data_IF_054150994248
#
_entry.id   IF_054150994248
#
_cell.length_a   1.000
_cell.length_b   1.000
_cell.length_c   1.000
_cell.angle_alpha   90.00
_cell.angle_beta   90.00
_cell.angle_gamma   90.00
#
_symmetry.space_group_name_H-M   'P 1'
#
loop_
_entity.id
_entity.type
_entity.pdbx_description
1 polymer ?
#
# COMPACT_ATOMS: atom_id res chain seq x y z
N UNK A 1 11.05 -2.16 8.69
CA UNK A 1 10.80 -4.05 9.34
C UNK A 1 12.34 -3.90 8.67
N UNK A 2 13.51 -3.84 9.19
CA UNK A 2 14.85 -4.35 8.75
C UNK A 2 15.41 -5.54 9.41
N UNK A 3 16.40 -6.29 8.71
CA UNK A 3 16.34 -6.47 7.29
C UNK A 3 14.88 -7.16 6.77
N UNK A 4 15.04 -7.10 5.21
CA UNK A 4 14.37 -7.88 4.49
C UNK A 4 13.94 -9.30 4.66
N UNK A 5 12.94 -10.10 4.72
CA UNK A 5 12.63 -11.44 4.91
C UNK A 5 13.30 -11.68 3.24
N UNK A 6 13.25 -13.09 3.16
CA UNK A 6 13.23 -13.86 1.83
C UNK A 6 11.91 -14.42 1.44
N UNK A 7 10.51 -14.10 1.66
CA UNK A 7 9.37 -14.28 1.35
C UNK A 7 8.79 -12.98 0.49
N UNK A 8 9.33 -11.92 0.66
CA UNK A 8 8.49 -10.45 0.61
C UNK A 8 9.25 -8.87 1.54
N UNK A 9 9.29 -8.30 0.35
CA UNK A 9 9.63 -6.75 0.89
C UNK A 9 8.90 -6.26 1.52
N UNK A 10 8.94 -5.61 2.65
CA UNK A 10 7.37 -4.26 2.81
C UNK A 10 8.26 -2.96 2.69
N UNK A 11 7.61 -1.91 2.39
CA UNK A 11 7.69 -0.68 2.11
C UNK A 11 6.53 -0.09 3.36
N UNK A 12 7.62 0.81 4.20
CA UNK A 12 6.75 1.72 5.43
C UNK A 12 6.16 2.88 4.47
N UNK A 13 5.13 2.51 4.20
CA UNK A 13 4.24 3.92 3.06
C UNK A 13 3.80 4.55 4.14
N UNK A 14 3.68 4.77 5.52
CA UNK A 14 3.61 5.87 6.41
C UNK A 14 5.30 6.74 6.54
N UNK A 15 5.90 6.04 6.72
CA UNK A 15 7.54 6.92 6.41
C UNK A 15 7.43 7.76 5.22
N UNK A 16 6.84 6.98 3.87
CA UNK A 16 7.59 7.34 2.81
C UNK A 16 6.08 8.59 2.41
N UNK A 17 5.13 8.17 2.58
CA UNK A 17 3.89 9.10 2.20
C UNK A 17 3.31 9.78 3.44
N UNK A 18 4.90 10.32 3.87
CA UNK A 18 4.55 10.94 5.74
C UNK A 18 3.43 12.40 5.66
N UNK A 19 3.01 12.57 4.60
CA UNK A 19 1.91 13.65 4.57
C UNK A 19 0.75 13.24 4.51
N UNK A 20 0.19 11.83 4.71
CA UNK A 20 -0.95 10.93 3.75
C UNK A 20 -0.83 10.60 5.61
N UNK A 21 -1.83 11.37 6.49
CA UNK A 21 -3.00 10.27 7.50
C UNK A 21 -3.13 9.10 7.48
N UNK A 22 -2.87 8.71 8.24
CA UNK A 22 -3.11 6.82 8.44
C UNK A 22 -4.62 6.68 8.13
N UNK A 23 -5.15 7.55 8.56
CA UNK A 23 -7.35 6.83 8.19
C UNK A 23 -7.67 7.40 6.64
N UNK A 24 -6.10 7.89 6.28
CA UNK A 24 -6.38 8.41 4.64
C UNK A 24 -5.77 7.20 3.82
N UNK A 25 -5.56 6.26 4.88
CA UNK A 25 -4.78 4.53 3.83
C UNK A 25 -3.56 5.25 3.32
N UNK A 26 -2.15 5.48 3.75
CA UNK A 26 -1.02 5.56 3.01
C UNK A 26 -0.92 4.43 2.28
N UNK A 27 -0.82 3.50 3.11
CA UNK A 27 -0.29 2.18 2.16
C UNK A 27 -1.37 1.50 1.15
N UNK A 28 -2.72 1.96 1.44
CA UNK A 28 -3.29 1.54 0.10
C UNK A 28 -3.15 2.60 -0.75
N UNK A 29 -2.83 3.90 -1.05
CA UNK A 29 -2.33 5.10 -1.48
C UNK A 29 -1.68 4.76 -2.70
N UNK A 30 -0.65 3.84 -1.88
CA UNK A 30 0.97 3.90 -2.51
C UNK A 30 0.48 2.38 -3.39
N UNK A 31 -0.41 1.43 -3.00
CA UNK A 31 -0.47 0.00 -3.69
C UNK A 31 -0.99 0.56 -4.86
N UNK A 32 -2.29 1.84 -5.22
CA UNK A 32 -2.52 2.15 -6.10
C UNK A 32 -1.82 3.15 -6.85
N UNK A 33 -0.93 3.87 -6.31
CA UNK A 33 0.61 4.45 -7.04
C UNK A 33 1.36 3.97 -8.20
N UNK A 34 1.67 2.76 -7.73
CA UNK A 34 2.66 1.84 -7.79
C UNK A 34 1.68 1.22 -9.35
N UNK A 35 0.47 0.41 -9.22
CA UNK A 35 -0.32 0.14 -10.13
C UNK A 35 -0.28 0.96 -11.49
N UNK A 36 -0.68 2.47 -11.10
CA UNK A 36 -1.02 3.41 -12.32
C UNK A 36 0.40 3.75 -12.69
N UNK A 37 1.25 3.96 -12.15
CA UNK A 37 2.67 4.33 -12.84
C UNK A 37 3.03 3.38 -13.36
N UNK A 38 3.28 1.78 -12.70
CA UNK A 38 3.89 0.87 -13.06
C UNK A 38 3.60 -0.33 -13.23
N UNK A 39 2.16 -0.51 -13.47
CA UNK A 39 1.35 -1.85 -13.25
C UNK A 39 1.30 -3.31 -12.52
N UNK A 40 1.98 -2.28 -11.22
CA UNK A 40 3.24 -3.38 -9.94
C UNK A 40 2.00 -3.40 -8.80
N UNK A 41 1.41 -4.43 -8.84
CA UNK A 41 0.19 -4.92 -7.23
C UNK A 41 0.83 -5.23 -6.22
N UNK A 42 0.95 -4.60 -5.57
CA UNK A 42 1.17 -4.84 -4.28
C UNK A 42 0.10 -4.90 -3.54
N UNK A 43 0.67 -5.56 -2.03
CA UNK A 43 -1.07 -6.04 -1.08
C UNK A 43 -0.50 -5.08 -0.10
N UNK A 44 -1.62 -4.17 0.69
CA UNK A 44 -1.11 -3.35 2.03
C UNK A 44 -1.39 -4.43 2.81
N UNK A 45 -0.86 -4.04 3.89
CA UNK A 45 -1.12 -4.53 5.00
C UNK A 45 -0.58 -3.71 6.33
N UNK A 46 -2.21 -2.74 6.41
CA UNK A 46 -2.19 -1.68 7.53
C UNK A 46 -3.85 -1.41 7.63
N UNK A 47 -3.62 -0.01 8.18
CA UNK A 47 -5.24 -0.15 8.12
C UNK A 47 -6.59 -0.19 7.66
N UNK A 48 -6.58 -0.23 6.12
CA UNK A 48 -7.56 -1.31 5.67
C UNK A 48 -7.49 -2.76 5.65
N UNK A 49 -6.13 -3.06 5.67
CA UNK A 49 -6.42 -4.80 6.02
C UNK A 49 -7.09 -4.81 7.40
N UNK A 50 -6.59 -4.46 8.47
CA UNK A 50 -7.23 -4.64 10.08
C UNK A 50 -8.26 -4.07 9.98
N UNK A 51 -9.22 -3.10 9.56
CA UNK A 51 -10.19 -3.24 9.50
C UNK A 51 -11.02 -2.44 10.78
N UNK A 52 -12.24 -2.08 11.14
CA UNK A 52 -13.00 -1.61 12.36
C UNK A 52 -12.98 -2.43 13.34
N UNK A 53 -13.18 -1.88 14.54
CA UNK A 53 -12.83 -2.68 15.68
C UNK A 53 -14.51 -3.41 15.86
N UNK A 54 -14.57 -4.52 16.41
CA UNK A 54 -15.82 -5.00 16.94
C UNK A 54 -17.22 -3.44 17.56
N UNK A 55 -16.67 -2.75 18.00
CA UNK A 55 -17.75 -1.46 18.32
C UNK A 55 -18.06 -0.87 17.02
N UNK A 56 -17.73 -0.89 15.95
CA UNK A 56 -17.42 -0.06 14.68
C UNK A 56 -16.56 0.97 14.59
N UNK A 57 -15.58 1.48 15.76
CA UNK A 57 -14.67 2.65 15.69
C UNK A 57 -13.69 2.01 14.66
N UNK A 58 -12.63 2.92 14.20
CA UNK A 58 -11.73 2.67 13.11
C UNK A 58 -10.84 3.67 14.02
N UNK A 59 -9.33 2.55 14.10
CA UNK A 59 -7.97 3.08 14.67
C UNK A 59 -6.98 3.11 13.64
N UNK A 60 -5.98 3.76 13.49
CA UNK A 60 -5.19 3.60 12.33
C UNK A 60 -4.05 1.93 12.75
N UNK A 61 -4.07 1.11 12.25
CA UNK A 61 -2.78 0.21 12.58
C UNK A 61 -1.31 0.97 13.04
N UNK A 62 -0.63 0.28 13.90
CA UNK A 62 0.27 0.07 14.52
C UNK A 62 1.59 0.64 12.89
N UNK A 63 1.29 0.10 11.44
CA UNK A 63 1.52 0.57 10.86
C UNK A 63 0.95 0.06 9.34
N UNK A 64 1.68 0.92 8.27
CA UNK A 64 1.27 0.96 7.13
C UNK A 64 2.08 -0.09 5.81
N UNK A 65 1.70 -0.86 5.64
CA UNK A 65 2.94 -1.76 4.94
C UNK A 65 2.31 -1.64 3.45
N UNK A 66 3.45 -1.61 2.39
CA UNK A 66 2.98 -2.51 1.22
C UNK A 66 3.75 -3.68 0.83
N UNK A 67 3.75 -4.76 0.74
CA UNK A 67 3.95 -6.48 0.74
C UNK A 67 4.12 -6.12 -1.24
N UNK A 68 5.38 -6.84 -1.20
CA UNK A 68 5.81 -6.93 -2.44
C UNK A 68 6.33 -8.48 -2.70
N UNK A 69 5.78 -9.13 -2.87
CA UNK A 69 5.98 -10.58 -3.19
C UNK A 69 6.59 -10.98 -4.36
N UNK A 70 7.60 -11.55 -4.43
CA UNK A 70 8.12 -12.52 -5.87
C UNK A 70 7.55 -13.71 -5.98
N UNK A 71 6.65 -13.83 -6.42
CA UNK A 71 6.58 -15.37 -7.11
C UNK A 71 7.70 -16.14 -7.89
N UNK A 72 8.14 -17.18 -7.23
CA UNK A 72 9.24 -18.33 -7.44
C UNK A 72 9.28 -18.05 -9.05
N UNK A 73 10.53 -18.39 -9.28
CA UNK A 73 10.92 -18.30 -10.76
C UNK A 73 10.15 -17.76 -11.96
N UNK A 74 9.07 -17.22 -11.58
CA UNK A 74 8.30 -15.95 -12.82
C UNK A 74 8.93 -14.86 -13.49
N UNK A 75 9.47 -13.76 -12.47
CA UNK A 75 10.12 -12.66 -12.88
C UNK A 75 11.53 -12.84 -13.28
N UNK A 76 12.25 -11.75 -13.52
CA UNK A 76 13.71 -11.55 -14.05
C UNK A 76 14.36 -10.62 -13.20
N UNK A 77 15.41 -10.45 -13.28
CA UNK A 77 16.49 -9.30 -12.50
C UNK A 77 15.39 -7.96 -13.26
N UNK A 78 15.92 -7.63 -14.48
CA UNK A 78 14.44 -6.63 -14.93
C UNK A 78 13.63 -5.85 -14.53
N UNK A 79 12.66 -6.94 -14.12
CA UNK A 79 11.29 -6.95 -13.20
C UNK A 79 11.79 -6.20 -11.94
N UNK A 80 12.90 -6.79 -11.36
CA UNK A 80 13.28 -6.17 -10.36
C UNK A 80 13.61 -4.83 -10.72
N UNK A 81 14.82 -4.38 -11.43
CA UNK A 81 15.23 -3.13 -12.12
C UNK A 81 13.98 -2.02 -12.44
N UNK A 82 12.86 -3.14 -12.76
CA UNK A 82 11.85 -1.99 -13.00
C UNK A 82 10.81 -1.72 -12.39
N UNK A 83 10.74 -2.50 -10.72
CA UNK A 83 10.61 -1.78 -9.66
C UNK A 83 10.85 -0.90 -9.23
N UNK A 84 12.25 -0.89 -8.91
CA UNK A 84 13.17 0.42 -8.68
C UNK A 84 13.15 1.64 -9.13
N UNK A 85 13.10 1.41 -10.82
CA UNK A 85 12.89 2.38 -11.35
C UNK A 85 11.37 3.46 -11.10
N UNK A 86 9.88 2.61 -11.10
CA UNK A 86 9.04 2.63 -10.75
C UNK A 86 8.97 3.44 -9.51
N UNK A 87 9.56 2.93 -8.41
CA UNK A 87 10.19 3.69 -7.17
C UNK A 87 10.62 4.92 -6.88
N UNK A 88 11.56 5.25 -8.13
CA UNK A 88 12.51 6.56 -8.21
C UNK A 88 11.28 7.76 -9.29
N UNK A 89 10.45 7.18 -10.11
CA UNK A 89 9.77 8.01 -10.76
C UNK A 89 8.65 8.57 -9.72
N UNK A 90 7.71 7.39 -8.93
CA UNK A 90 6.92 8.22 -7.90
C UNK A 90 7.65 9.07 -6.49
N UNK A 91 8.68 8.78 -6.48
CA UNK A 91 9.79 9.51 -5.50
C UNK A 91 9.69 10.98 -5.64
N UNK A 92 9.92 11.27 -7.10
CA UNK A 92 10.04 12.58 -8.02
C UNK A 92 8.67 13.35 -7.67
N UNK A 93 7.53 12.78 -7.33
CA UNK A 93 6.04 13.73 -7.04
C UNK A 93 5.25 12.78 -6.33
N UNK A 94 5.91 12.65 -4.84
CA UNK A 94 5.29 11.34 -3.82
C UNK A 94 4.47 12.56 -3.11
N UNK A 95 4.80 13.58 -3.04
CA UNK A 95 3.87 14.76 -2.40
C UNK A 95 2.48 15.41 -2.96
N UNK A 96 2.57 14.40 -4.50
CA UNK A 96 1.20 14.58 -4.90
C UNK A 96 0.17 13.32 -4.91
N UNK A 97 1.01 12.42 -4.57
CA UNK A 97 0.23 10.85 -4.30
C UNK A 97 -0.79 11.91 -2.91
N UNK A 98 -1.95 11.70 -3.42
CA UNK A 98 -3.15 11.91 -2.03
C UNK A 98 -3.85 10.93 -1.35
N UNK A 99 -4.27 10.57 -0.29
CA UNK A 99 -4.71 10.05 0.52
C UNK A 99 -5.90 9.40 -0.14
N UNK A 100 -6.89 7.88 0.50
CA UNK A 100 -8.21 7.39 0.07
C UNK A 100 -9.04 7.74 0.53
N UNK A 101 -10.72 7.66 0.28
CA UNK A 101 -11.66 7.49 1.82
C UNK A 101 -12.29 6.30 1.17
N UNK A 102 -12.61 5.60 1.86
CA UNK A 102 -13.29 4.19 1.68
C UNK A 102 -14.97 4.36 1.57
N UNK A 103 -15.35 4.61 -0.05
CA UNK A 103 -16.89 4.70 -0.04
C UNK A 103 -17.72 3.73 -0.16
N UNK A 104 -17.01 2.56 -0.29
CA UNK A 104 -18.21 1.08 -0.10
C UNK A 104 -17.31 0.29 1.12
N UNK A 105 -18.04 -0.34 1.97
CA UNK A 105 -17.31 -1.84 2.50
C UNK A 105 -17.77 -2.57 2.61
N UNK A 106 -17.57 -3.90 2.45
CA UNK A 106 -18.16 -4.89 2.88
C UNK A 106 -18.24 -5.16 4.91
N UNK A 107 -19.09 -5.66 5.52
CA UNK A 107 -18.94 -5.59 6.93
C UNK A 107 -17.99 -6.27 7.44
N UNK A 108 -16.96 -7.33 6.64
CA UNK A 108 -16.01 -8.20 7.26
C UNK A 108 -14.76 -8.44 6.22
N UNK A 109 -13.90 -8.26 6.34
CA UNK A 109 -12.68 -8.62 5.47
C UNK A 109 -12.51 -7.23 4.00
N UNK A 110 -12.80 -5.93 4.63
CA UNK A 110 -12.77 -5.07 3.85
C UNK A 110 -11.99 -4.67 2.76
N UNK A 111 -10.83 -5.35 2.94
CA UNK A 111 -9.56 -5.11 2.43
C UNK A 111 -9.40 -5.76 0.83
N UNK A 112 -10.45 -6.69 0.73
CA UNK A 112 -10.78 -8.04 -0.64
C UNK A 112 -11.81 -6.80 -1.61
N UNK A 113 -12.57 -6.19 -1.08
CA UNK A 113 -13.86 -5.62 -1.67
C UNK A 113 -14.16 -4.43 -1.43
N UNK A 114 -13.78 -3.78 -1.05
CA UNK A 114 -14.05 -1.75 -0.55
C UNK A 114 -13.94 -1.33 -1.82
N UNK A 115 -14.82 -0.03 -2.26
CA UNK A 115 -14.28 0.46 -3.05
C UNK A 115 -13.45 2.30 -2.37
N UNK A 116 -13.12 2.38 -3.03
CA UNK A 116 -12.22 3.64 -2.81
C UNK A 116 -12.27 5.08 -3.50
N UNK A 117 -12.34 6.43 -3.09
CA UNK A 117 -11.82 7.82 -3.92
C UNK A 117 -11.17 8.11 -3.71
N UNK A 118 -10.17 8.74 -4.44
CA UNK A 118 -9.13 9.82 -3.87
C UNK A 118 -9.14 11.11 -3.60
N UNK A 119 -8.66 11.47 -2.41
CA UNK A 119 -9.31 12.93 -1.67
C UNK A 119 -9.00 14.10 -2.19
#
# INVERSE_FOLDING_TARGET
>A
MKPAGGHAVFIDARDWLSHIPPLEYPGHALACALYEEGGIRGCEIGTVMFGRKPDGTEEPARMDLVRLAMPRRVYTQSHADYIVEVFEELAKRKDEIRGLKIVKEPPMMRHFTAEFKRL
#
